data_IF_439732001966
#
_entry.id   IF_439732001966
#
_cell.length_a   1.000
_cell.length_b   1.000
_cell.length_c   1.000
_cell.angle_alpha   90.00
_cell.angle_beta   90.00
_cell.angle_gamma   90.00
#
_symmetry.space_group_name_H-M   'P 1'
#
loop_
_entity.id
_entity.type
_entity.pdbx_description
1 polymer ?
#
# COMPACT_ATOMS: atom_id res chain seq x y z
N UNK A 1 -34.96 7.19 21.51
CA UNK A 1 -33.44 6.95 21.79
C UNK A 1 -32.57 8.06 20.43
N UNK A 2 -32.30 9.03 20.68
CA UNK A 2 -31.87 10.40 19.61
C UNK A 2 -30.49 10.82 20.25
N UNK A 3 -29.39 10.37 19.89
CA UNK A 3 -28.30 10.72 20.30
C UNK A 3 -27.80 10.51 18.87
N UNK A 4 -26.92 11.47 17.69
CA UNK A 4 -26.11 11.27 17.36
C UNK A 4 -24.76 10.40 17.42
N UNK A 5 -24.41 9.21 16.58
CA UNK A 5 -22.97 8.73 16.97
C UNK A 5 -22.30 9.37 16.90
N UNK A 6 -21.26 9.42 18.40
CA UNK A 6 -20.79 10.21 18.47
C UNK A 6 -19.26 9.93 17.15
N UNK A 7 -19.32 9.31 16.98
CA UNK A 7 -18.19 8.89 15.93
C UNK A 7 -18.43 9.65 14.32
N UNK A 8 -20.01 9.65 13.92
CA UNK A 8 -20.17 10.50 13.07
C UNK A 8 -20.08 11.65 13.31
N UNK A 9 -20.13 11.91 14.51
CA UNK A 9 -19.99 13.45 14.99
C UNK A 9 -18.84 13.86 14.49
N UNK A 10 -17.64 13.27 15.20
CA UNK A 10 -16.43 13.19 15.16
C UNK A 10 -15.38 13.26 13.43
N UNK A 11 -16.19 12.53 12.96
CA UNK A 11 -15.90 12.67 11.70
C UNK A 11 -16.55 13.67 10.73
N UNK A 12 -17.74 13.81 10.62
CA UNK A 12 -17.91 15.43 10.56
C UNK A 12 -17.54 16.52 10.48
N UNK A 13 -16.80 16.74 12.15
CA UNK A 13 -15.85 17.51 12.81
C UNK A 13 -14.41 18.08 11.89
N UNK A 14 -13.85 16.80 12.01
CA UNK A 14 -12.71 16.38 11.32
C UNK A 14 -12.77 17.10 9.45
N UNK A 15 -13.57 16.13 8.67
CA UNK A 15 -14.01 17.08 7.39
C UNK A 15 -14.18 18.00 7.31
N UNK A 16 -14.60 19.04 8.19
CA UNK A 16 -15.34 19.96 8.45
C UNK A 16 -13.83 21.26 8.66
N UNK A 17 -13.21 20.77 9.57
CA UNK A 17 -11.75 21.09 9.72
C UNK A 17 -10.58 21.44 9.14
N UNK A 18 -10.45 19.91 8.58
CA UNK A 18 -9.34 19.51 7.46
C UNK A 18 -8.77 20.22 6.86
N UNK A 19 -7.22 20.66 6.61
CA UNK A 19 -6.64 21.64 5.58
C UNK A 19 -6.53 20.71 4.70
N UNK A 20 -6.62 21.29 3.64
CA UNK A 20 -6.50 21.18 2.46
C UNK A 20 -5.01 20.61 1.68
N UNK A 21 -3.94 19.69 2.21
CA UNK A 21 -2.78 19.48 1.64
C UNK A 21 -2.48 19.42 0.46
N UNK A 22 -3.26 18.40 -0.92
CA UNK A 22 -3.11 18.47 -2.03
C UNK A 22 -4.46 18.50 -2.54
N UNK A 23 -4.61 18.83 -3.47
CA UNK A 23 -6.30 18.90 -4.30
C UNK A 23 -5.61 17.45 -5.37
N UNK A 24 -6.95 17.32 -5.72
CA UNK A 24 -7.66 16.05 -6.08
C UNK A 24 -6.68 15.73 -7.42
N UNK A 25 -6.33 17.18 -8.24
CA UNK A 25 -5.43 17.35 -9.47
C UNK A 25 -3.81 16.70 -8.97
N UNK A 26 -3.83 17.70 -7.96
CA UNK A 26 -2.36 17.33 -7.49
C UNK A 26 -1.71 15.35 -7.38
N UNK A 27 -2.92 14.89 -6.42
CA UNK A 27 -3.19 13.56 -6.21
C UNK A 27 -3.04 12.84 -7.84
N UNK A 28 -3.98 13.11 -8.96
CA UNK A 28 -3.92 12.25 -9.88
C UNK A 28 -2.77 12.74 -10.51
N UNK A 29 -2.18 13.35 -10.49
CA UNK A 29 -1.10 13.68 -11.19
C UNK A 29 0.04 12.65 -10.87
N UNK A 30 0.25 12.68 -9.20
CA UNK A 30 1.06 12.21 -8.83
C UNK A 30 1.24 10.42 -9.27
N UNK A 31 -0.08 10.40 -9.04
CA UNK A 31 -0.32 8.50 -9.31
C UNK A 31 0.04 8.06 -11.16
N UNK A 32 -0.28 9.42 -11.75
CA UNK A 32 -0.25 9.01 -12.87
C UNK A 32 1.65 9.24 -13.83
N UNK A 33 1.81 9.64 -12.49
CA UNK A 33 3.56 10.16 -12.92
C UNK A 33 4.37 8.41 -12.10
N UNK A 34 3.62 8.12 -11.12
CA UNK A 34 4.11 6.80 -10.62
C UNK A 34 4.03 5.75 -11.45
N UNK A 35 2.50 5.71 -12.12
CA UNK A 35 2.10 4.63 -13.16
C UNK A 35 3.36 4.94 -13.90
N UNK A 36 3.49 5.84 -15.04
CA UNK A 36 4.82 6.04 -15.62
C UNK A 36 6.19 5.47 -15.67
N UNK A 37 6.65 5.58 -14.35
CA UNK A 37 8.24 5.07 -13.35
C UNK A 37 7.43 3.10 -13.40
N UNK A 38 6.71 2.86 -12.93
CA UNK A 38 6.29 1.72 -12.93
C UNK A 38 6.07 0.84 -13.97
N UNK A 39 5.62 1.95 -14.88
CA UNK A 39 5.72 1.11 -16.93
C UNK A 39 7.09 0.89 -17.57
N UNK A 40 7.54 1.91 -17.22
CA UNK A 40 8.98 2.07 -17.81
C UNK A 40 9.56 0.76 -16.92
N UNK A 41 9.61 0.62 -15.45
CA UNK A 41 10.45 -0.61 -15.06
C UNK A 41 10.12 -2.00 -15.13
N UNK A 42 8.68 -2.42 -15.69
CA UNK A 42 8.47 -3.26 -15.97
C UNK A 42 7.51 -3.54 -17.55
N UNK A 43 8.06 -2.75 -18.23
CA UNK A 43 7.90 -2.36 -19.90
C UNK A 43 8.48 -3.95 -20.39
N UNK A 44 9.32 -4.59 -20.58
CA UNK A 44 10.09 -5.89 -20.73
C UNK A 44 10.13 -6.89 -20.35
N UNK A 45 9.13 -7.06 -19.06
CA UNK A 45 9.12 -8.29 -18.15
C UNK A 45 8.40 -9.15 -18.96
N UNK A 46 9.18 -10.06 -18.98
CA UNK A 46 8.77 -11.71 -19.31
C UNK A 46 7.45 -12.55 -19.17
N UNK A 47 6.90 -11.89 -17.75
CA UNK A 47 5.88 -12.95 -17.05
C UNK A 47 4.64 -11.34 -16.21
N UNK A 48 4.11 -12.06 -16.13
CA UNK A 48 2.64 -11.11 -15.36
C UNK A 48 2.74 -10.79 -14.04
N UNK A 49 2.89 -9.49 -13.61
CA UNK A 49 3.28 -9.05 -12.31
C UNK A 49 2.21 -9.38 -11.50
N UNK A 50 2.49 -9.45 -10.03
CA UNK A 50 1.00 -9.37 -8.73
C UNK A 50 1.37 -8.18 -8.36
N UNK A 51 0.49 -8.00 -8.68
CA UNK A 51 0.38 -6.49 -7.33
C UNK A 51 -0.53 -6.76 -6.42
N UNK A 52 -0.82 -6.35 -5.24
CA UNK A 52 -1.12 -6.42 -3.60
C UNK A 52 -1.45 -5.20 -3.36
N UNK A 53 -2.25 -4.55 -3.29
CA UNK A 53 -2.51 -3.69 -2.32
C UNK A 53 -2.42 -3.93 -0.30
N UNK A 54 -2.47 -3.54 0.10
CA UNK A 54 -2.09 -3.21 1.66
C UNK A 54 -3.12 -2.97 2.24
N UNK A 55 -4.48 -3.67 2.37
CA UNK A 55 -5.57 -3.53 2.90
C UNK A 55 -5.03 -2.60 4.11
N UNK A 56 -6.14 -2.01 5.11
CA UNK A 56 -7.14 -1.06 3.72
C UNK A 56 -6.79 0.21 3.10
N UNK A 57 -5.61 1.08 3.23
CA UNK A 57 -4.87 2.04 2.86
C UNK A 57 -4.60 2.16 1.27
N UNK A 58 -4.42 0.72 0.67
CA UNK A 58 -3.69 0.67 -0.21
C UNK A 58 -4.82 0.56 -1.84
N UNK A 59 -6.24 0.22 -1.11
CA UNK A 59 -7.21 -0.07 -2.17
C UNK A 59 -7.22 0.95 -2.62
N UNK A 60 -7.78 2.52 -2.02
CA UNK A 60 -7.85 3.89 -2.78
C UNK A 60 -6.52 4.41 -4.00
N UNK A 61 -5.75 4.25 -3.70
CA UNK A 61 -4.12 4.12 -4.36
C UNK A 61 -4.61 3.30 -5.38
N UNK A 62 -4.47 1.88 -5.16
CA UNK A 62 -4.27 0.41 -6.12
C UNK A 62 -5.50 0.60 -7.78
N UNK A 63 -6.78 1.27 -6.81
CA UNK A 63 -7.97 0.62 -7.73
C UNK A 63 -7.90 2.09 -9.07
N UNK A 64 -6.94 3.38 -8.70
CA UNK A 64 -6.66 4.64 -9.82
C UNK A 64 -5.12 4.04 -10.39
N UNK A 65 -4.23 3.44 -9.53
CA UNK A 65 -3.05 3.07 -9.86
C UNK A 65 -2.94 1.62 -11.01
N UNK A 66 -3.88 0.58 -10.96
CA UNK A 66 -3.82 -0.51 -12.00
C UNK A 66 -4.47 -0.13 -13.17
N UNK A 67 -5.55 0.74 -13.34
CA UNK A 67 -6.16 1.03 -14.20
C UNK A 67 -5.02 1.87 -15.14
N UNK A 68 -3.69 2.54 -15.07
CA UNK A 68 -2.78 2.83 -15.89
C UNK A 68 -1.97 2.23 -16.22
N UNK A 69 -1.90 0.93 -15.99
CA UNK A 69 -0.60 0.11 -15.62
C UNK A 69 -0.83 -0.07 -16.96
N UNK A 70 0.38 -0.74 -18.05
CA UNK A 70 0.33 -1.29 -19.19
C UNK A 70 0.99 -2.09 -19.33
N UNK A 71 1.08 -3.29 -18.51
CA UNK A 71 1.90 -4.43 -19.02
C UNK A 71 0.83 -5.88 -18.50
N UNK A 72 1.19 -7.26 -18.31
CA UNK A 72 0.22 -7.97 -18.14
C UNK A 72 0.64 -8.34 -16.64
N UNK A 73 -0.71 -8.39 -15.90
CA UNK A 73 -0.82 -8.24 -14.65
C UNK A 73 -1.61 -8.85 -13.73
N UNK A 74 -1.83 -9.63 -12.88
CA UNK A 74 -2.63 -10.14 -12.05
C UNK A 74 -2.78 -8.91 -10.67
N UNK A 75 -4.02 -9.51 -9.86
CA UNK A 75 -4.11 -8.30 -8.43
C UNK A 75 -4.56 -9.45 -7.76
N UNK A 76 -4.12 -9.58 -6.20
CA UNK A 76 -4.38 -10.11 -4.93
C UNK A 76 -4.13 -9.35 -3.96
N UNK A 77 -4.78 -9.30 -2.89
CA UNK A 77 -4.03 -8.52 -1.62
C UNK A 77 -4.20 -9.05 -0.13
N UNK A 78 -3.48 -8.09 0.66
CA UNK A 78 -3.56 -8.74 1.70
C UNK A 78 -3.62 -7.22 2.85
N UNK A 79 -4.17 -8.36 4.21
CA UNK A 79 -4.25 -7.34 5.33
C UNK A 79 -3.85 -7.92 6.14
N UNK A 80 -3.16 -6.93 6.88
CA UNK A 80 -2.14 -7.14 8.21
C UNK A 80 -2.17 -5.76 9.65
N UNK A 81 -1.96 -6.31 10.17
CA UNK A 81 -1.94 -5.56 11.57
C UNK A 81 -0.73 -5.27 12.30
N UNK A 82 -0.57 -4.53 12.88
CA UNK A 82 0.73 -4.90 14.13
C UNK A 82 -0.14 -4.52 15.84
N UNK A 83 0.58 -5.23 16.36
CA UNK A 83 0.69 -4.97 17.96
C UNK A 83 0.87 -3.60 18.55
N UNK A 84 0.52 -2.56 18.61
CA UNK A 84 0.78 -1.40 19.15
C UNK A 84 1.37 -1.63 20.90
N UNK A 85 1.04 -3.03 21.07
CA UNK A 85 0.82 -2.90 23.17
C UNK A 85 1.78 -3.52 23.82
N UNK A 86 2.90 -4.53 23.21
CA UNK A 86 3.84 -4.75 24.25
C UNK A 86 5.06 -4.66 23.15
N UNK A 87 6.06 -4.19 24.15
CA UNK A 87 7.44 -3.67 23.88
C UNK A 87 8.52 -4.75 23.49
N UNK A 88 8.36 -5.68 22.16
CA UNK A 88 8.66 -7.02 21.17
C UNK A 88 8.35 -7.71 20.66
N UNK A 89 6.82 -7.20 20.12
CA UNK A 89 6.31 -8.19 19.05
C UNK A 89 6.42 -7.59 17.85
N UNK A 90 7.56 -7.57 16.76
CA UNK A 90 7.62 -7.28 15.40
C UNK A 90 7.01 -8.17 14.46
N UNK A 91 5.84 -8.50 14.70
CA UNK A 91 5.17 -9.30 13.83
C UNK A 91 3.64 -9.14 13.36
N UNK A 92 3.89 -9.22 11.85
CA UNK A 92 2.35 -9.27 11.57
C UNK A 92 1.12 -9.83 12.00
N UNK A 93 0.33 -8.95 12.09
CA UNK A 93 -0.86 -10.71 12.63
C UNK A 93 -1.91 -10.07 11.28
N UNK A 94 -2.03 -11.42 10.08
CA UNK A 94 -2.61 -11.27 9.23
C UNK A 94 -3.87 -11.67 9.36
N UNK A 95 -4.77 -10.19 8.66
CA UNK A 95 -6.35 -10.61 8.57
C UNK A 95 -6.74 -11.76 7.23
N UNK A 96 -5.57 -11.14 6.07
CA UNK A 96 -5.62 -11.67 5.18
C UNK A 96 -4.29 -11.89 4.36
N UNK A 97 -3.58 -13.29 4.24
CA UNK A 97 -2.60 -13.46 2.90
C UNK A 97 -2.95 -13.06 1.64
N UNK A 98 -1.94 -13.51 1.00
CA UNK A 98 -2.07 -13.12 -0.66
C UNK A 98 -2.86 -14.73 -0.68
N UNK A 99 -3.55 -15.37 -1.96
CA UNK A 99 -3.57 -16.85 -1.87
C UNK A 99 -3.16 -17.25 -3.78
N UNK A 100 -2.64 -16.05 -4.45
CA UNK A 100 -1.61 -16.52 -5.64
C UNK A 100 0.12 -16.53 -5.15
N UNK A 101 0.30 -17.63 -5.73
CA UNK A 101 1.58 -18.16 -5.58
C UNK A 101 2.55 -17.33 -6.09
N UNK A 102 3.31 -16.61 -5.03
CA UNK A 102 4.47 -15.81 -5.46
C UNK A 102 5.83 -16.27 -5.52
N UNK A 103 5.78 -17.81 -5.94
CA UNK A 103 7.05 -18.20 -6.03
C UNK A 103 7.55 -17.85 -7.35
N UNK A 104 8.48 -17.67 -7.69
CA UNK A 104 8.97 -16.71 -8.88
C UNK A 104 8.57 -16.12 -9.88
N UNK A 105 7.77 -15.02 -9.11
CA UNK A 105 7.06 -14.23 -9.68
C UNK A 105 7.67 -12.86 -8.71
N UNK A 106 7.12 -11.59 -9.68
CA UNK A 106 7.11 -10.10 -9.93
C UNK A 106 6.52 -9.56 -8.85
N UNK A 107 6.35 -9.24 -7.96
CA UNK A 107 5.21 -8.82 -6.95
C UNK A 107 5.82 -7.39 -6.76
N UNK A 108 4.25 -6.20 -6.80
CA UNK A 108 4.25 -4.93 -6.38
C UNK A 108 3.17 -4.73 -5.67
N UNK A 109 3.88 -4.41 -4.24
CA UNK A 109 3.50 -4.01 -2.97
C UNK A 109 2.55 -2.53 -3.20
N UNK A 110 1.28 -2.32 -2.90
CA UNK A 110 0.56 -0.81 -3.02
C UNK A 110 0.52 -0.24 -1.71
N UNK A 111 0.94 0.56 -0.84
CA UNK A 111 0.33 1.23 0.05
C UNK A 111 0.13 2.34 0.02
N UNK A 112 -0.82 3.32 0.75
CA UNK A 112 -1.11 4.33 0.51
C UNK A 112 0.26 5.57 0.93
N UNK A 113 0.80 5.11 2.66
CA UNK A 113 1.76 6.20 2.89
C UNK A 113 2.84 5.04 3.46
N UNK A 114 4.32 5.32 3.47
CA UNK A 114 5.31 5.14 4.08
C UNK A 114 5.70 6.14 4.99
N UNK A 115 5.32 5.96 6.51
CA UNK A 115 5.63 6.40 7.17
C UNK A 115 7.21 5.89 8.09
N UNK A 116 6.79 5.27 9.22
CA UNK A 116 8.10 4.19 9.61
C UNK A 116 8.50 3.39 8.58
N UNK A 117 7.79 2.74 7.96
CA UNK A 117 8.01 1.67 7.53
C UNK A 117 7.63 -0.05 8.01
N UNK A 118 7.79 0.00 8.94
CA UNK A 118 7.56 -1.29 9.41
C UNK A 118 6.77 -2.42 8.96
N UNK A 119 5.81 -1.89 8.64
CA UNK A 119 4.36 -2.68 8.11
C UNK A 119 5.10 -3.21 6.41
N UNK A 120 5.59 -2.42 5.83
CA UNK A 120 5.63 -2.72 4.20
C UNK A 120 7.21 -3.33 4.32
N UNK A 121 8.14 -3.10 5.31
CA UNK A 121 9.46 -3.74 5.34
C UNK A 121 8.92 -5.44 5.91
N UNK A 122 8.01 -5.60 6.91
CA UNK A 122 7.83 -6.87 7.40
C UNK A 122 7.03 -7.56 6.29
N UNK A 123 6.38 -7.07 5.02
CA UNK A 123 5.89 -7.26 3.56
C UNK A 123 6.23 -7.87 2.99
N UNK A 124 7.21 -6.80 2.69
CA UNK A 124 7.98 -6.93 1.14
C UNK A 124 9.20 -8.33 2.16
N UNK A 125 9.95 -8.97 3.02
CA UNK A 125 10.29 -9.61 4.00
C UNK A 125 9.33 -10.79 3.52
N UNK A 126 7.95 -10.93 3.86
CA UNK A 126 6.85 -12.35 3.65
C UNK A 126 7.04 -12.26 2.24
N UNK A 127 6.69 -11.84 1.27
CA UNK A 127 6.61 -11.96 -0.02
C UNK A 127 8.05 -12.76 -0.52
N UNK A 128 9.38 -11.94 0.15
CA UNK A 128 10.43 -13.13 -0.56
C UNK A 128 10.55 -14.13 -0.04
N UNK A 129 10.58 -13.99 1.35
CA UNK A 129 10.41 -15.94 1.91
C UNK A 129 9.09 -16.25 1.44
N UNK A 130 7.98 -16.39 0.79
CA UNK A 130 7.08 -17.16 -0.07
C UNK A 130 7.67 -17.20 -1.06
N UNK A 131 9.38 -16.90 -1.86
CA UNK A 131 9.62 -17.52 -2.54
C UNK A 131 9.80 -16.65 -3.80
N UNK A 132 9.15 -15.06 -3.71
CA UNK A 132 9.12 -13.95 -4.86
C UNK A 132 10.50 -13.69 -5.27
N UNK A 133 10.58 -13.88 -6.67
CA UNK A 133 11.73 -13.76 -7.64
C UNK A 133 12.21 -11.80 -7.64
N UNK A 134 11.37 -10.93 -7.26
CA UNK A 134 11.51 -9.50 -6.97
C UNK A 134 10.32 -9.25 -6.66
N UNK A 135 10.55 -8.21 -5.30
CA UNK A 135 9.47 -7.59 -4.14
C UNK A 135 9.95 -6.12 -4.42
N UNK A 136 9.07 -5.55 -5.05
CA UNK A 136 8.91 -3.77 -5.40
C UNK A 136 7.74 -3.13 -4.22
N UNK A 137 7.70 -2.11 -3.87
CA UNK A 137 6.80 -1.05 -3.57
C UNK A 137 5.99 -0.04 -4.25
N UNK A 138 5.25 0.30 -4.02
CA UNK A 138 4.78 2.28 -4.54
C UNK A 138 3.60 2.49 -3.57
N UNK A 139 4.46 3.70 -3.18
CA UNK A 139 3.52 4.67 -2.24
C UNK A 139 3.00 5.59 -2.70
N UNK A 140 2.14 6.32 -2.18
CA UNK A 140 1.65 7.40 -2.58
C UNK A 140 2.24 8.50 -1.93
N UNK A 141 2.22 8.13 -0.48
CA UNK A 141 3.06 9.21 0.15
C UNK A 141 3.88 9.15 0.64
N UNK A 142 5.53 9.54 0.62
CA UNK A 142 6.33 9.11 2.04
C UNK A 142 6.54 10.72 2.89
N UNK A 143 6.74 9.84 4.31
CA UNK A 143 6.74 10.84 5.18
C UNK A 143 8.54 10.70 5.55
N UNK A 144 9.01 12.36 5.45
CA UNK A 144 10.46 12.35 5.39
C UNK A 144 10.48 13.02 7.14
N UNK A 145 11.05 11.72 7.74
CA UNK A 145 11.64 11.91 8.87
C UNK A 145 12.94 10.91 9.38
N UNK A 146 13.64 11.47 10.54
CA UNK A 146 14.82 10.40 10.94
C UNK A 146 14.08 8.93 11.69
N UNK A 147 12.92 8.33 11.68
CA UNK A 147 12.56 7.29 11.66
C UNK A 147 12.33 5.85 11.29
N UNK A 148 12.53 6.44 10.18
CA UNK A 148 12.54 5.34 8.87
C UNK A 148 13.34 3.64 9.30
N UNK A 149 12.56 2.53 9.04
CA UNK A 149 13.43 1.22 8.63
C UNK A 149 14.42 1.64 7.96
N UNK A 150 15.63 1.00 7.62
CA UNK A 150 16.12 0.76 6.50
C UNK A 150 15.09 -0.43 5.40
N UNK A 151 15.33 0.09 4.14
CA UNK A 151 14.43 -0.94 3.47
C UNK A 151 15.49 -1.38 2.05
#
# INVERSE_FOLDING_TARGET
>A
MNGADPCLVEAQQVLKKADLMYSAKQIDQAISQLAERINRQFANTSQAVIVIPIMNGGLVLSGHLISRLEFPLLVDYLHATRYRNKTSGTDLQWIAKPQLDLTGKIVLIIDDILDEGHTLSEVLSFCAEQGAEQVCSAVLVEKNHGRKVPQ
#
